data_IF_597415054843
#
_entry.id   IF_597415054843
#
_cell.length_a   1.000
_cell.length_b   1.000
_cell.length_c   1.000
_cell.angle_alpha   90.00
_cell.angle_beta   90.00
_cell.angle_gamma   90.00
#
_symmetry.space_group_name_H-M   'P 1'
#
loop_
_entity.id
_entity.type
_entity.pdbx_description
1 polymer ?
#
# COMPACT_ATOMS: atom_id res chain seq x y z
N UNK A 1 6.06 -3.47 -21.60
CA UNK A 1 6.24 -3.51 -20.36
C UNK A 1 6.69 -1.82 -19.91
N UNK A 2 7.43 -0.98 -20.79
CA UNK A 2 7.28 0.18 -20.80
C UNK A 2 6.13 1.23 -20.04
N UNK A 3 5.32 1.01 -21.27
CA UNK A 3 3.61 1.59 -21.19
C UNK A 3 3.02 1.07 -19.78
N UNK A 4 3.10 0.41 -19.42
CA UNK A 4 2.31 -0.13 -18.17
C UNK A 4 2.58 0.61 -16.88
N UNK A 5 4.19 1.32 -16.98
CA UNK A 5 4.50 1.61 -15.72
C UNK A 5 4.03 3.23 -15.58
N UNK A 6 3.86 3.71 -16.28
CA UNK A 6 3.04 5.06 -16.27
C UNK A 6 1.70 5.19 -16.33
N UNK A 7 0.74 4.02 -16.07
CA UNK A 7 -0.55 4.07 -16.06
C UNK A 7 -0.81 3.98 -14.91
N UNK A 8 0.16 2.96 -13.98
CA UNK A 8 -0.12 2.61 -12.25
C UNK A 8 0.10 3.94 -11.59
N UNK A 9 1.11 4.79 -12.08
CA UNK A 9 1.63 5.83 -11.46
C UNK A 9 0.20 7.03 -11.79
N UNK A 10 -0.46 7.38 -12.91
CA UNK A 10 -1.47 8.38 -12.95
C UNK A 10 -2.78 8.01 -12.04
N UNK A 11 -2.86 6.44 -11.65
CA UNK A 11 -3.84 6.18 -10.83
C UNK A 11 -3.97 6.09 -9.17
N UNK A 12 -2.34 6.06 -9.19
CA UNK A 12 -2.00 6.43 -7.92
C UNK A 12 -2.38 8.11 -7.20
N UNK A 13 -1.50 8.87 -8.25
CA UNK A 13 -1.83 10.23 -7.72
C UNK A 13 -3.42 10.46 -7.96
N UNK A 14 -4.55 10.24 -8.91
CA UNK A 14 -5.59 10.65 -8.83
C UNK A 14 -6.73 10.04 -8.04
N UNK A 15 -6.55 8.84 -7.27
CA UNK A 15 -7.06 8.40 -6.57
C UNK A 15 -7.03 8.90 -4.84
N UNK A 16 -5.70 9.49 -4.80
CA UNK A 16 -5.38 10.20 -3.39
C UNK A 16 -5.76 11.70 -3.16
N UNK A 17 -6.12 12.33 -4.79
CA UNK A 17 -6.72 13.83 -4.82
C UNK A 17 -8.13 13.54 -4.66
N UNK A 18 -9.42 12.44 -4.93
CA UNK A 18 -10.10 12.52 -5.11
C UNK A 18 -11.09 12.56 -4.22
N UNK A 19 -10.79 12.26 -2.96
CA UNK A 19 -11.16 11.98 -1.50
C UNK A 19 -12.06 13.26 -0.50
N UNK A 20 -10.88 14.44 -0.98
CA UNK A 20 -10.73 15.88 -0.27
C UNK A 20 -12.50 16.09 -0.34
N UNK A 21 -13.05 16.29 -1.38
CA UNK A 21 -14.18 17.01 -1.84
C UNK A 21 -15.42 16.44 -1.86
N UNK A 22 -15.98 15.00 -1.39
CA UNK A 22 -17.46 14.72 -1.00
C UNK A 22 -16.84 13.75 0.52
N UNK A 23 -17.25 15.25 1.50
CA UNK A 23 -17.76 14.90 3.00
C UNK A 23 -17.94 15.80 3.63
N UNK A 24 -19.26 16.02 3.06
CA UNK A 24 -20.62 17.10 4.01
C UNK A 24 -22.01 16.53 3.14
N UNK A 25 -22.49 15.57 3.60
CA UNK A 25 -24.10 15.61 3.67
C UNK A 25 -24.55 14.06 4.57
N UNK A 26 -24.92 14.11 5.56
CA UNK A 26 -25.98 13.06 5.74
C UNK A 26 -25.68 12.77 7.30
N UNK A 27 -26.35 13.55 8.67
CA UNK A 27 -26.68 12.95 9.45
C UNK A 27 -28.40 12.74 9.66
N UNK A 28 -28.87 11.70 10.13
CA UNK A 28 -30.30 11.42 10.71
C UNK A 28 -31.89 10.81 10.09
N UNK A 29 -31.69 10.04 10.67
CA UNK A 29 -33.13 9.30 10.64
C UNK A 29 -33.27 8.46 11.86
N UNK A 30 -34.43 9.20 12.72
CA UNK A 30 -35.00 8.45 14.05
C UNK A 30 -36.09 7.98 14.04
N UNK A 31 -36.95 7.16 14.03
CA UNK A 31 -37.85 6.14 15.03
C UNK A 31 -38.39 4.75 14.42
N UNK A 32 -38.57 3.53 15.66
CA UNK A 32 -39.38 3.48 16.44
C UNK A 32 -40.51 3.05 16.05
N UNK A 33 -40.82 1.96 16.96
CA UNK A 33 -42.08 1.07 16.89
C UNK A 33 -41.86 -0.78 16.43
N UNK A 34 -41.88 -1.46 17.31
CA UNK A 34 -42.64 -1.64 19.02
C UNK A 34 -43.69 -2.63 18.79
N UNK A 35 -43.99 -3.63 19.05
CA UNK A 35 -45.48 -4.67 19.19
C UNK A 35 -45.60 -6.39 19.62
N UNK A 36 -45.05 -6.60 20.95
CA UNK A 36 -45.32 -7.85 20.82
C UNK A 36 -45.68 -9.42 20.28
N UNK A 37 -45.71 -10.19 21.37
CA UNK A 37 -45.50 -11.44 21.04
C UNK A 37 -47.26 -11.87 21.37
N UNK A 38 -47.13 -13.27 21.49
CA UNK A 38 -46.90 -14.89 21.57
C UNK A 38 -48.15 -15.73 21.85
N UNK A 39 -48.56 -16.80 21.81
CA UNK A 39 -47.19 -17.94 22.02
C UNK A 39 -47.89 -19.59 21.90
N UNK A 40 -46.74 -20.63 21.58
CA UNK A 40 -46.89 -21.90 22.08
C UNK A 40 -48.06 -23.11 21.30
N UNK A 41 -46.71 -24.10 20.98
CA UNK A 41 -46.80 -25.43 21.49
C UNK A 41 -45.73 -26.11 21.42
N UNK A 42 -45.61 -27.16 22.88
CA UNK A 42 -44.81 -27.87 22.64
C UNK A 42 -45.39 -29.65 22.37
N UNK A 43 -44.51 -30.55 21.90
CA UNK A 43 -44.67 -31.49 21.59
C UNK A 43 -44.10 -32.49 21.72
N UNK A 44 -43.71 -33.21 23.12
CA UNK A 44 -42.77 -34.35 23.43
C UNK A 44 -42.84 -35.97 22.51
N UNK A 45 -42.47 -36.50 22.48
CA UNK A 45 -43.17 -37.87 21.76
C UNK A 45 -41.82 -38.96 21.40
N UNK A 46 -40.87 -39.43 22.03
CA UNK A 46 -39.89 -40.36 22.11
C UNK A 46 -41.21 -41.38 21.65
N UNK A 47 -40.42 -42.78 20.57
CA UNK A 47 -40.55 -43.99 20.24
C UNK A 47 -39.34 -44.79 19.79
N UNK A 48 -39.42 -45.86 20.47
CA UNK A 48 -38.19 -46.86 20.41
C UNK A 48 -38.86 -47.48 19.39
N UNK A 49 -37.95 -48.08 18.10
CA UNK A 49 -37.87 -49.29 17.38
C UNK A 49 -36.97 -49.56 16.86
N UNK A 50 -36.52 -50.51 17.13
CA UNK A 50 -35.22 -51.39 16.58
C UNK A 50 -35.14 -51.60 15.22
N UNK A 51 -34.06 -51.85 14.31
CA UNK A 51 -33.61 -51.75 12.79
C UNK A 51 -34.46 -53.03 12.46
N UNK A 52 -35.26 -52.75 11.50
CA UNK A 52 -35.21 -53.62 10.17
C UNK A 52 -34.30 -53.97 9.49
N UNK A 53 -34.35 -55.57 8.88
CA UNK A 53 -32.84 -55.93 8.63
C UNK A 53 -32.69 -55.38 7.15
N UNK A 54 -31.57 -55.40 6.47
CA UNK A 54 -30.92 -54.47 5.11
C UNK A 54 -31.75 -55.44 4.14
N UNK A 55 -32.19 -55.36 2.94
CA UNK A 55 -32.42 -55.84 1.67
C UNK A 55 -31.52 -55.91 1.14
N UNK A 56 -31.12 -57.35 0.65
CA UNK A 56 -30.19 -57.91 -0.27
C UNK A 56 -30.35 -57.23 -1.81
N UNK A 57 -28.98 -56.87 -2.21
CA UNK A 57 -28.41 -56.07 -3.39
C UNK A 57 -29.48 -56.40 -4.89
N UNK A 58 -30.08 -57.01 -4.70
CA UNK A 58 -30.78 -57.35 -5.98
C UNK A 58 -32.08 -56.36 -6.13
N UNK A 59 -32.67 -55.36 -5.23
CA UNK A 59 -34.03 -54.96 -5.59
C UNK A 59 -34.08 -53.25 -6.21
N UNK A 60 -32.22 -52.87 -6.05
CA UNK A 60 -32.41 -51.52 -6.94
C UNK A 60 -31.63 -51.23 -8.07
N UNK A 61 -32.36 -52.26 -8.91
CA UNK A 61 -32.42 -52.00 -10.45
C UNK A 61 -33.81 -51.42 -10.35
N UNK A 62 -34.82 -51.03 -10.12
CA UNK A 62 -36.17 -50.41 -10.54
C UNK A 62 -36.19 -48.67 -10.15
N UNK A 63 -35.53 -48.36 -9.54
CA UNK A 63 -35.49 -46.61 -9.66
C UNK A 63 -34.48 -46.51 -11.13
N UNK A 64 -35.75 -45.83 -11.80
CA UNK A 64 -35.03 -45.10 -12.95
C UNK A 64 -34.22 -43.96 -12.86
N UNK A 65 -33.10 -43.99 -12.08
CA UNK A 65 -31.82 -43.03 -12.00
C UNK A 65 -31.66 -42.92 -13.93
N UNK A 66 -31.72 -41.95 -14.44
CA UNK A 66 -31.47 -41.35 -15.21
C UNK A 66 -29.81 -41.44 -15.08
N UNK A 67 -29.27 -41.82 -16.71
CA UNK A 67 -27.62 -41.87 -16.47
C UNK A 67 -26.97 -40.79 -15.90
N UNK A 68 -25.88 -41.71 -15.01
CA UNK A 68 -25.30 -40.59 -14.27
C UNK A 68 -24.41 -39.77 -15.48
N UNK A 69 -24.31 -38.06 -15.04
CA UNK A 69 -23.61 -37.33 -16.09
C UNK A 69 -22.20 -38.40 -16.17
N UNK A 70 -22.11 -38.14 -17.75
CA UNK A 70 -20.54 -38.74 -18.01
C UNK A 70 -19.32 -38.04 -17.27
N UNK A 71 -18.66 -38.62 -16.58
CA UNK A 71 -17.69 -38.25 -15.99
C UNK A 71 -16.90 -37.03 -16.60
N UNK A 72 -16.79 -35.60 -15.95
CA UNK A 72 -16.21 -34.88 -16.91
C UNK A 72 -15.02 -34.52 -17.15
N UNK A 73 -14.46 -34.36 -18.41
CA UNK A 73 -13.13 -35.13 -18.99
C UNK A 73 -12.65 -33.57 -18.74
N UNK A 74 -11.45 -33.84 -18.29
CA UNK A 74 -10.67 -32.92 -17.30
C UNK A 74 -9.54 -33.14 -18.31
N UNK A 75 -8.58 -31.85 -19.03
CA UNK A 75 -7.75 -31.82 -19.50
C UNK A 75 -6.65 -32.84 -18.76
N UNK A 76 -6.44 -33.02 -17.41
CA UNK A 76 -5.33 -33.33 -16.69
C UNK A 76 -5.20 -33.34 -15.11
N UNK A 77 -5.25 -33.98 -14.57
CA UNK A 77 -5.48 -34.35 -13.58
C UNK A 77 -5.20 -33.15 -11.95
N UNK A 78 -4.33 -32.21 -12.70
CA UNK A 78 -3.97 -30.91 -11.61
C UNK A 78 -5.28 -30.08 -11.72
N UNK A 79 -5.93 -29.73 -12.90
CA UNK A 79 -7.21 -28.73 -13.50
C UNK A 79 -8.53 -29.79 -12.87
N UNK A 80 -8.71 -31.30 -12.43
CA UNK A 80 -9.13 -31.97 -11.85
C UNK A 80 -9.55 -31.71 -10.51
N UNK A 81 -8.01 -31.41 -9.73
CA UNK A 81 -8.06 -31.43 -8.59
C UNK A 81 -9.16 -29.86 -8.08
N UNK A 82 -8.56 -29.26 -8.81
CA UNK A 82 -8.92 -27.87 -8.53
C UNK A 82 -10.46 -27.18 -8.95
N UNK A 83 -10.97 -28.42 -9.86
CA UNK A 83 -12.47 -28.20 -9.83
C UNK A 83 -13.44 -28.29 -8.44
N UNK A 84 -13.42 -29.02 -7.70
CA UNK A 84 -13.93 -28.99 -6.20
C UNK A 84 -13.66 -28.00 -5.59
N UNK A 85 -12.08 -27.55 -5.40
CA UNK A 85 -11.88 -25.98 -5.01
C UNK A 85 -13.04 -25.02 -5.35
N UNK A 86 -12.77 -24.93 -6.54
CA UNK A 86 -13.52 -23.55 -7.45
C UNK A 86 -15.32 -23.95 -7.16
N UNK A 87 -15.78 -24.86 -6.77
CA UNK A 87 -17.02 -25.28 -6.68
C UNK A 87 -17.29 -25.18 -5.12
N UNK A 88 -16.49 -25.36 -4.20
CA UNK A 88 -16.88 -25.51 -3.01
C UNK A 88 -16.57 -23.67 -2.79
N UNK A 89 -15.74 -22.60 -3.26
CA UNK A 89 -15.64 -21.48 -3.02
C UNK A 89 -16.64 -20.83 -3.85
N UNK A 90 -16.94 -21.28 -4.88
CA UNK A 90 -18.66 -20.50 -5.59
C UNK A 90 -19.90 -21.03 -4.56
N UNK A 91 -19.62 -21.86 -3.87
CA UNK A 91 -21.03 -22.52 -2.85
C UNK A 91 -21.05 -21.01 -1.93
N UNK A 92 -19.37 -20.41 -1.22
CA UNK A 92 -19.10 -19.25 0.01
C UNK A 92 -19.73 -17.97 -1.05
N UNK A 93 -19.59 -17.41 -2.06
CA UNK A 93 -20.13 -16.76 -2.80
C UNK A 93 -21.40 -16.20 -2.32
N UNK A 94 -21.79 -14.92 -1.51
CA UNK A 94 -23.07 -14.24 -1.27
C UNK A 94 -24.01 -13.39 -2.34
N UNK A 95 -22.79 -12.90 -3.16
CA UNK A 95 -23.47 -11.76 -4.12
C UNK A 95 -22.45 -11.86 -5.48
N UNK A 96 -23.45 -11.95 -6.52
CA UNK A 96 -22.52 -12.02 -7.95
C UNK A 96 -22.94 -11.42 -8.50
N UNK A 97 -23.30 -9.79 -8.92
CA UNK A 97 -24.02 -8.87 -9.91
C UNK A 97 -23.71 -8.73 -10.56
N UNK A 98 -22.66 -9.63 -11.31
CA UNK A 98 -22.47 -9.55 -13.14
C UNK A 98 -22.47 -11.33 -13.06
N UNK A 99 -22.86 -12.32 -12.60
CA UNK A 99 -23.05 -13.57 -13.32
C UNK A 99 -22.29 -14.07 -13.28
N UNK A 100 -20.73 -13.46 -12.40
CA UNK A 100 -19.24 -14.09 -12.90
C UNK A 100 -19.59 -16.20 -13.19
N UNK A 101 -20.20 -15.96 -12.10
CA UNK A 101 -19.91 -17.04 -11.22
C UNK A 101 -20.62 -18.32 -12.62
N UNK A 102 -21.73 -17.84 -13.04
CA UNK A 102 -22.34 -18.74 -14.26
C UNK A 102 -21.16 -19.28 -15.10
N UNK A 103 -20.70 -18.98 -15.11
CA UNK A 103 -19.28 -19.35 -16.26
C UNK A 103 -18.39 -20.55 -15.33
N UNK A 104 -18.47 -20.66 -14.35
CA UNK A 104 -17.51 -21.86 -13.37
C UNK A 104 -18.66 -22.90 -13.71
N UNK A 105 -19.03 -23.65 -14.77
CA UNK A 105 -19.31 -25.06 -14.98
C UNK A 105 -18.88 -25.92 -15.73
N UNK A 106 -18.47 -27.13 -15.63
CA UNK A 106 -18.04 -27.97 -16.70
C UNK A 106 -16.18 -27.93 -16.46
N UNK A 107 -15.55 -28.93 -16.96
CA UNK A 107 -14.20 -29.17 -17.18
C UNK A 107 -13.63 -27.96 -17.26
N UNK A 108 -13.75 -27.06 -18.31
CA UNK A 108 -13.07 -25.88 -19.06
C UNK A 108 -12.91 -24.84 -18.07
N UNK A 109 -12.07 -25.08 -17.02
CA UNK A 109 -11.39 -24.04 -15.96
C UNK A 109 -10.68 -23.16 -16.67
N UNK A 110 -9.88 -23.20 -17.88
CA UNK A 110 -8.72 -22.10 -18.42
C UNK A 110 -9.25 -21.08 -19.34
N UNK A 111 -10.06 -19.78 -18.46
CA UNK A 111 -10.58 -18.79 -19.06
C UNK A 111 -9.91 -18.44 -20.96
N UNK A 112 -8.10 -18.34 -20.60
CA UNK A 112 -7.60 -17.92 -21.49
C UNK A 112 -7.53 -18.84 -22.70
N UNK A 113 -7.99 -20.36 -22.77
CA UNK A 113 -8.34 -21.12 -23.92
C UNK A 113 -9.42 -21.05 -24.20
N UNK A 114 -10.77 -20.59 -23.99
CA UNK A 114 -12.01 -20.03 -24.36
C UNK A 114 -12.22 -18.43 -24.66
N UNK A 115 -11.30 -17.94 -24.73
CA UNK A 115 -11.90 -16.43 -25.09
C UNK A 115 -12.76 -15.84 -24.26
N UNK A 116 -11.79 -16.07 -22.96
CA UNK A 116 -13.18 -15.43 -21.56
C UNK A 116 -14.33 -16.23 -21.70
N UNK A 117 -15.15 -16.57 -22.23
CA UNK A 117 -16.08 -17.71 -22.12
C UNK A 117 -16.51 -17.93 -21.21
N UNK A 118 -15.20 -19.43 -20.41
CA UNK A 118 -15.44 -20.12 -19.45
C UNK A 118 -14.88 -19.84 -18.41
N UNK A 119 -15.00 -19.96 -17.05
CA UNK A 119 -14.71 -19.78 -15.75
C UNK A 119 -13.87 -18.38 -15.77
N UNK A 120 -14.57 -17.68 -16.10
CA UNK A 120 -14.15 -16.08 -15.90
C UNK A 120 -13.17 -15.52 -14.96
N UNK A 121 -12.01 -15.55 -15.19
CA UNK A 121 -10.93 -14.88 -13.83
C UNK A 121 -9.80 -15.70 -13.55
N UNK A 122 -9.99 -17.10 -14.41
CA UNK A 122 -9.12 -18.30 -14.09
C UNK A 122 -8.20 -18.40 -15.42
N UNK A 123 -7.06 -18.14 -15.30
CA UNK A 123 -5.97 -18.06 -16.05
C UNK A 123 -5.09 -18.74 -16.08
N UNK A 124 -4.43 -19.90 -16.97
CA UNK A 124 -3.52 -21.11 -17.16
C UNK A 124 -2.60 -21.25 -17.56
N UNK A 125 -1.58 -21.46 -17.01
CA UNK A 125 0.03 -21.64 -17.63
C UNK A 125 0.48 -22.85 -17.38
N UNK A 126 1.58 -22.85 -18.01
CA UNK A 126 2.44 -24.41 -17.39
C UNK A 126 3.70 -23.57 -16.18
N UNK A 127 3.82 -24.31 -14.92
CA UNK A 127 4.52 -23.82 -13.68
C UNK A 127 6.09 -24.35 -13.51
N UNK A 128 7.08 -23.45 -13.72
CA UNK A 128 8.80 -23.92 -14.23
C UNK A 128 8.80 -25.59 -14.07
N UNK A 129 8.42 -26.10 -12.68
CA UNK A 129 8.72 -27.68 -12.49
C UNK A 129 8.69 -28.40 -13.34
N UNK A 130 6.69 -27.75 -13.94
CA UNK A 130 5.93 -29.06 -14.89
C UNK A 130 5.74 -28.39 -16.95
N UNK A 131 6.61 -28.10 -17.03
CA UNK A 131 6.38 -27.00 -18.17
C UNK A 131 5.08 -27.43 -19.04
N UNK A 132 4.94 -28.86 -19.07
CA UNK A 132 3.94 -29.68 -20.27
C UNK A 132 2.67 -29.95 -19.17
N UNK A 133 2.63 -29.55 -18.40
CA UNK A 133 1.50 -29.97 -17.65
C UNK A 133 0.51 -28.42 -17.21
N UNK A 134 -0.40 -28.20 -17.78
CA UNK A 134 -1.00 -26.67 -17.36
C UNK A 134 -2.29 -26.96 -16.61
N UNK A 135 -1.82 -25.94 -15.57
CA UNK A 135 -2.35 -25.72 -14.34
C UNK A 135 -2.93 -24.22 -14.15
N UNK A 136 -3.87 -24.01 -13.19
CA UNK A 136 -4.47 -22.41 -12.93
C UNK A 136 -3.34 -21.97 -12.24
N UNK A 137 -2.58 -20.87 -13.02
CA UNK A 137 -1.43 -19.63 -12.55
C UNK A 137 -1.56 -18.94 -11.91
N UNK A 138 -3.03 -17.97 -12.86
CA UNK A 138 -3.45 -16.76 -12.13
C UNK A 138 -4.88 -17.18 -11.88
N UNK A 139 -5.33 -16.05 -11.11
CA UNK A 139 -6.77 -15.76 -10.33
C UNK A 139 -6.75 -14.30 -10.57
N UNK A 140 -7.70 -13.82 -11.63
CA UNK A 140 -7.81 -12.27 -11.68
C UNK A 140 -9.75 -11.73 -11.41
N UNK A 141 -9.87 -11.44 -10.50
CA UNK A 141 -11.42 -11.66 -10.01
C UNK A 141 -11.62 -9.68 -10.03
N UNK A 142 -10.46 -8.80 -10.56
CA UNK A 142 -11.11 -7.26 -10.66
C UNK A 142 -11.95 -6.38 -10.98
N UNK A 143 -12.95 -5.95 -10.51
CA UNK A 143 -14.11 -5.65 -10.39
C UNK A 143 -15.69 -6.40 -10.69
N UNK A 144 -15.03 -7.57 -10.60
CA UNK A 144 -16.52 -8.93 -10.21
C UNK A 144 -17.89 -8.55 -9.53
N UNK A 145 -17.05 -7.62 -7.75
CA UNK A 145 -17.90 -7.08 -6.90
C UNK A 145 -18.79 -8.38 -6.53
N UNK A 146 -17.89 -9.64 -6.69
CA UNK A 146 -18.28 -10.42 -5.66
C UNK A 146 -18.66 -10.35 -3.67
N UNK A 147 -19.14 -11.24 -3.30
CA UNK A 147 -19.06 -11.28 -1.93
C UNK A 147 -18.88 -12.30 -1.73
N UNK A 148 -17.86 -12.18 -0.85
CA UNK A 148 -17.49 -14.48 0.11
C UNK A 148 -16.79 -13.52 1.46
N UNK A 149 -17.40 -14.25 2.29
CA UNK A 149 -16.92 -14.06 3.94
C UNK A 149 -15.62 -14.42 4.27
N UNK A 150 -15.01 -15.48 3.29
CA UNK A 150 -13.47 -15.97 3.60
C UNK A 150 -12.58 -16.80 2.01
N UNK A 151 -11.63 -16.18 1.83
CA UNK A 151 -10.65 -16.83 1.11
C UNK A 151 -10.43 -17.72 1.63
N UNK A 152 -10.33 -18.49 2.61
CA UNK A 152 -9.49 -19.45 3.04
C UNK A 152 -10.12 -20.58 3.16
N UNK A 153 -9.54 -21.40 2.19
CA UNK A 153 -9.66 -22.89 1.58
C UNK A 153 -10.37 -22.44 0.20
N UNK A 154 -9.99 -21.58 -0.05
CA UNK A 154 -9.86 -21.04 -1.96
C UNK A 154 -8.39 -20.96 -2.44
N UNK A 155 -7.67 -19.71 -1.87
CA UNK A 155 -6.45 -19.38 -2.86
C UNK A 155 -5.50 -20.12 -2.41
N UNK A 156 -5.64 -20.92 -1.30
CA UNK A 156 -4.37 -21.46 -0.25
C UNK A 156 -4.48 -22.88 -1.33
N UNK A 157 -5.54 -23.43 -1.79
CA UNK A 157 -5.63 -24.58 -2.36
C UNK A 157 -4.74 -24.53 -3.92
N UNK A 158 -4.53 -23.84 -4.51
CA UNK A 158 -4.02 -23.58 -5.94
C UNK A 158 -2.71 -23.48 -5.55
N UNK A 159 -2.16 -25.02 -5.68
CA UNK A 159 -0.59 -25.06 -5.39
C UNK A 159 0.44 -24.49 -6.56
N UNK A 160 0.09 -24.39 -7.89
CA UNK A 160 0.99 -23.85 -8.72
C UNK A 160 0.75 -22.02 -8.95
N UNK A 161 -0.43 -21.11 -8.18
CA UNK A 161 -0.89 -19.79 -7.80
C UNK A 161 0.72 -18.95 -7.67
N UNK A 162 0.35 -18.14 -8.93
CA UNK A 162 1.18 -17.04 -9.03
C UNK A 162 1.10 -15.49 -8.96
N UNK A 163 -0.02 -15.43 -9.07
CA UNK A 163 -1.01 -13.73 -8.53
C UNK A 163 -2.13 -14.14 -8.51
N UNK A 164 -2.78 -13.28 -7.48
CA UNK A 164 -4.13 -13.54 -6.91
C UNK A 164 -4.40 -11.95 -7.36
N UNK A 165 -5.54 -11.05 -7.93
CA UNK A 165 -6.08 -9.96 -8.06
C UNK A 165 -7.43 -9.98 -7.67
N UNK A 166 -8.20 -9.45 -6.29
CA UNK A 166 -8.99 -9.05 -6.28
C UNK A 166 -9.51 -7.18 -6.32
N UNK A 167 -8.80 -6.68 -6.66
CA UNK A 167 -9.78 -5.24 -6.48
C UNK A 167 -10.95 -5.22 -6.70
N UNK A 168 -11.85 -4.57 -5.93
CA UNK A 168 -13.18 -4.07 -6.30
C UNK A 168 -13.80 -5.08 -6.35
N UNK A 169 -14.17 -6.09 -5.08
CA UNK A 169 -14.81 -7.09 -4.65
C UNK A 169 -14.98 -7.08 -2.94
N UNK A 170 -16.38 -7.80 -2.61
CA UNK A 170 -16.87 -7.66 -1.41
C UNK A 170 -16.00 -8.35 -0.85
N UNK A 171 -14.95 -8.84 -0.52
CA UNK A 171 -14.37 -10.33 0.15
C UNK A 171 -14.22 -9.85 1.39
N UNK A 172 -13.99 -10.36 2.36
CA UNK A 172 -13.87 -10.55 3.62
C UNK A 172 -13.18 -11.26 4.70
N UNK A 173 -12.91 -11.29 6.00
CA UNK A 173 -11.87 -12.68 6.39
C UNK A 173 -10.87 -12.21 6.72
N UNK A 174 -9.66 -13.21 7.04
CA UNK A 174 -8.46 -12.92 7.23
C UNK A 174 -7.95 -13.93 5.47
N UNK A 175 -6.76 -12.97 5.61
CA UNK A 175 -5.79 -13.77 4.37
C UNK A 175 -5.27 -14.81 4.91
N UNK A 176 -5.42 -16.44 3.91
CA UNK A 176 -4.53 -17.40 4.31
C UNK A 176 -3.82 -17.49 4.90
N UNK A 177 -3.18 -18.06 4.72
CA UNK A 177 -1.23 -18.88 4.83
C UNK A 177 -1.41 -19.40 3.30
N UNK A 178 -0.18 -18.40 2.71
CA UNK A 178 0.18 -18.81 1.29
C UNK A 178 1.21 -19.02 1.19
N UNK A 179 2.03 -18.98 2.26
CA UNK A 179 3.26 -19.50 2.26
C UNK A 179 4.23 -21.12 2.04
N UNK A 180 3.08 -21.99 1.52
CA UNK A 180 3.11 -23.12 0.90
C UNK A 180 3.25 -22.69 -1.02
N UNK A 181 2.82 -22.01 -0.97
CA UNK A 181 2.68 -21.45 -2.53
C UNK A 181 4.11 -21.24 -2.76
N UNK A 182 5.14 -22.07 -3.99
CA UNK A 182 6.24 -21.59 -4.01
C UNK A 182 6.74 -20.60 -5.66
N UNK A 183 5.32 -20.39 -6.05
CA UNK A 183 5.36 -19.48 -7.20
C UNK A 183 4.72 -17.96 -7.16
N UNK A 184 3.71 -17.83 -5.67
CA UNK A 184 3.25 -16.78 -5.60
C UNK A 184 4.01 -15.50 -5.31
N UNK A 185 4.06 -14.32 -6.34
CA UNK A 185 4.55 -13.18 -5.96
C UNK A 185 3.83 -12.09 -6.50
N UNK A 186 2.60 -11.77 -6.51
CA UNK A 186 1.65 -10.93 -6.48
C UNK A 186 0.27 -10.80 -5.55
N UNK A 187 -0.27 -10.16 -4.87
CA UNK A 187 -1.31 -10.26 -4.24
C UNK A 187 -2.35 -8.61 -3.95
N UNK A 188 -2.88 -8.65 -4.89
CA UNK A 188 -3.91 -7.54 -4.88
C UNK A 188 -5.26 -7.61 -4.26
N UNK A 189 -5.73 -7.39 -3.31
CA UNK A 189 -6.76 -7.25 -2.20
C UNK A 189 -7.17 -5.74 -2.42
N UNK A 190 -7.13 -4.77 -3.04
CA UNK A 190 -7.60 -3.23 -3.14
C UNK A 190 -9.24 -3.49 -3.13
N UNK A 191 -9.99 -2.55 -2.01
CA UNK A 191 -11.26 -2.25 -2.54
C UNK A 191 -11.92 -3.19 -2.29
N UNK A 192 -11.85 -4.01 -1.35
CA UNK A 192 -12.28 -4.76 -0.30
C UNK A 192 -13.18 -4.75 0.87
N UNK A 193 -13.35 -5.37 1.24
CA UNK A 193 -14.14 -5.62 3.24
C UNK A 193 -13.12 -5.94 4.18
N UNK A 194 -11.90 -6.34 3.71
CA UNK A 194 -11.04 -7.01 4.65
C UNK A 194 -10.83 -5.86 5.92
N UNK A 195 -10.71 -6.89 7.01
CA UNK A 195 -10.47 -5.96 8.34
C UNK A 195 -9.51 -6.92 9.69
N UNK A 196 -9.73 -6.27 10.42
CA UNK A 196 -8.42 -6.55 11.83
C UNK A 196 -7.34 -5.75 11.69
N UNK A 197 -6.15 -6.58 12.45
CA UNK A 197 -4.65 -6.11 12.49
C UNK A 197 -4.35 -6.20 11.05
N UNK A 198 -2.93 -5.65 9.99
CA UNK A 198 -2.62 -6.34 9.44
C UNK A 198 -2.32 -8.13 9.02
N UNK A 199 -2.50 -8.59 7.65
CA UNK A 199 -2.32 -9.86 7.57
C UNK A 199 -0.79 -10.13 7.75
N UNK A 200 -0.37 -10.90 9.06
CA UNK A 200 0.83 -11.28 8.96
C UNK A 200 1.55 -12.22 8.25
N UNK A 201 0.31 -13.21 8.13
CA UNK A 201 0.72 -14.31 6.83
C UNK A 201 0.85 -13.57 5.72
N UNK A 202 1.18 -12.42 5.03
CA UNK A 202 1.99 -12.14 4.50
C UNK A 202 3.44 -11.85 4.40
N UNK A 203 4.04 -11.50 5.52
CA UNK A 203 5.24 -11.40 6.05
C UNK A 203 6.15 -12.15 5.48
N UNK A 204 5.85 -14.15 5.92
CA UNK A 204 6.70 -14.93 5.63
C UNK A 204 6.91 -14.72 4.00
N UNK A 205 5.91 -14.33 2.92
CA UNK A 205 6.15 -14.83 1.55
C UNK A 205 7.31 -14.05 1.03
N UNK A 206 8.24 -14.53 0.97
CA UNK A 206 9.91 -14.02 0.80
C UNK A 206 9.64 -14.15 -0.68
N UNK A 207 8.63 -14.33 -1.57
CA UNK A 207 8.60 -14.25 -3.07
C UNK A 207 8.01 -13.42 -3.25
N UNK A 208 7.36 -12.47 -2.51
CA UNK A 208 6.35 -11.30 -2.70
C UNK A 208 6.91 -10.19 -3.62
N UNK A 209 6.33 -9.88 -4.69
CA UNK A 209 7.08 -8.21 -5.24
C UNK A 209 5.90 -7.56 -5.56
N UNK A 210 4.56 -7.76 -5.18
CA UNK A 210 3.72 -6.47 -5.38
C UNK A 210 2.91 -7.18 -3.92
N UNK A 211 2.25 -6.14 -3.07
CA UNK A 211 1.32 -6.41 -2.41
C UNK A 211 0.49 -5.00 -2.01
N UNK A 212 -0.93 -5.37 -2.58
CA UNK A 212 -1.46 -4.23 -2.23
C UNK A 212 -3.09 -4.72 -1.60
N UNK A 213 -3.19 -3.64 -0.58
CA UNK A 213 -4.26 -3.75 0.63
C UNK A 213 -5.06 -2.68 0.93
N UNK A 214 -5.17 -1.73 -0.04
CA UNK A 214 -5.42 -0.28 -0.11
C UNK A 214 -6.98 -0.24 0.15
N UNK A 215 -7.68 0.70 0.52
CA UNK A 215 -9.15 0.63 0.68
C UNK A 215 -9.50 -0.57 1.13
N UNK A 216 -9.21 -0.85 2.55
CA UNK A 216 -9.57 -1.67 3.29
C UNK A 216 -10.13 -1.32 4.55
N UNK A 217 -10.25 -2.26 5.43
CA UNK A 217 -10.92 -1.59 6.84
C UNK A 217 -9.70 -2.05 8.01
N UNK A 218 -8.60 -2.29 7.07
CA UNK A 218 -7.48 -2.59 8.43
C UNK A 218 -7.22 -1.51 9.40
N UNK A 219 -6.56 -2.07 10.61
CA UNK A 219 -6.39 -1.37 11.83
C UNK A 219 -5.49 -1.70 12.66
N UNK A 220 -4.83 -0.87 13.69
CA UNK A 220 -3.58 -1.47 14.54
C UNK A 220 -2.65 -0.60 13.75
N UNK A 221 -1.20 -1.17 14.06
CA UNK A 221 -0.17 -1.09 14.20
C UNK A 221 0.46 -1.57 12.47
N UNK A 222 1.46 -1.45 11.53
CA UNK A 222 1.93 -2.52 10.70
C UNK A 222 3.16 -2.90 11.62
N UNK A 223 3.52 -4.27 11.58
CA UNK A 223 4.67 -4.95 11.85
C UNK A 223 5.46 -4.54 11.42
N UNK A 224 7.21 -3.74 12.06
CA UNK A 224 7.95 -3.41 11.52
C UNK A 224 8.38 -4.32 10.18
N UNK A 225 8.82 -5.71 10.24
CA UNK A 225 9.62 -7.12 9.24
C UNK A 225 8.32 -6.26 7.68
N UNK A 226 7.26 -5.59 7.93
CA UNK A 226 6.78 -5.24 6.50
C UNK A 226 7.82 -4.42 5.59
N UNK A 227 7.81 -3.59 6.83
CA UNK A 227 9.14 -2.75 5.83
C UNK A 227 10.43 -3.30 5.55
N UNK A 228 10.87 -4.68 5.96
CA UNK A 228 12.15 -5.31 5.21
C UNK A 228 11.76 -6.23 4.01
N UNK A 229 10.13 -6.26 3.72
CA UNK A 229 9.95 -6.43 2.70
C UNK A 229 10.37 -6.66 1.60
N UNK A 230 10.85 -7.38 0.45
CA UNK A 230 11.65 -7.13 -0.81
C UNK A 230 10.93 -6.93 -1.63
N UNK A 231 9.44 -5.97 -1.51
CA UNK A 231 8.36 -5.88 -2.92
C UNK A 231 8.82 -4.66 -3.74
N UNK A 232 8.57 -5.14 -4.73
CA UNK A 232 8.81 -3.94 -5.83
C UNK A 232 7.79 -2.34 -5.59
N UNK A 233 6.25 -2.97 -5.18
CA UNK A 233 5.55 -2.07 -4.78
C UNK A 233 4.38 -2.46 -3.28
N UNK A 234 4.71 -1.49 -2.86
CA UNK A 234 3.60 -1.95 -1.18
C UNK A 234 2.82 -0.49 -0.82
N UNK A 235 1.34 -1.13 -1.14
CA UNK A 235 0.38 -0.06 -1.39
C UNK A 235 -0.44 -0.44 -0.38
N UNK A 236 -0.72 0.26 1.49
CA UNK A 236 -1.58 0.05 2.43
C UNK A 236 -2.18 1.02 2.29
N UNK A 237 -2.46 2.34 1.47
CA UNK A 237 -3.14 3.20 2.07
C UNK A 237 -4.76 3.10 2.12
N UNK A 238 -5.43 3.84 2.63
CA UNK A 238 -6.89 4.13 2.76
C UNK A 238 -7.65 2.86 3.89
N UNK A 239 -6.75 3.09 4.63
CA UNK A 239 -6.98 1.86 5.81
C UNK A 239 -7.01 2.69 7.49
N UNK A 240 -7.61 2.06 8.07
CA UNK A 240 -6.90 2.41 9.68
C UNK A 240 -6.14 2.36 10.23
N UNK A 241 -4.72 2.27 9.64
CA UNK A 241 -3.68 1.58 10.05
C UNK A 241 -2.93 2.74 11.20
N UNK A 242 -2.24 2.34 12.14
CA UNK A 242 -1.92 3.06 13.62
C UNK A 242 -0.81 3.27 13.81
N UNK A 243 -0.11 3.90 14.56
CA UNK A 243 1.51 3.69 15.51
C UNK A 243 2.40 4.38 14.63
N UNK A 244 3.64 3.99 15.07
CA UNK A 244 4.46 4.83 14.11
C UNK A 244 5.08 4.23 13.27
N UNK A 245 5.56 4.72 12.35
CA UNK A 245 6.47 4.20 10.95
C UNK A 245 7.97 3.31 11.50
N UNK A 246 8.36 2.54 11.81
CA UNK A 246 9.82 1.90 12.48
C UNK A 246 11.16 2.52 11.70
N UNK A 247 12.24 2.46 12.44
CA UNK A 247 13.28 2.52 11.71
C UNK A 247 14.13 1.52 11.01
N UNK A 248 13.06 0.40 11.16
CA UNK A 248 12.92 -0.32 9.56
C UNK A 248 12.92 -0.12 8.66
N UNK A 249 11.54 1.04 8.55
CA UNK A 249 11.39 1.73 6.98
C UNK A 249 13.14 2.21 6.46
N UNK A 250 13.80 1.89 6.71
CA UNK A 250 15.42 2.07 5.62
C UNK A 250 15.69 0.91 4.94
N UNK A 251 15.40 -0.37 5.47
CA UNK A 251 15.61 -1.58 5.12
C UNK A 251 14.54 -1.17 3.54
N UNK A 252 13.75 -1.09 3.48
CA UNK A 252 12.80 -1.17 2.40
C UNK A 252 13.16 -1.82 0.96
N UNK A 253 12.75 -2.64 0.43
CA UNK A 253 13.04 -3.14 -1.14
C UNK A 253 11.83 -2.31 -2.03
N UNK A 254 11.12 -1.36 -1.13
CA UNK A 254 9.87 -0.99 -2.00
C UNK A 254 10.39 -0.06 -3.21
N UNK A 255 10.13 -0.21 -4.28
CA UNK A 255 10.18 1.08 -5.65
C UNK A 255 8.86 2.17 -5.29
N UNK A 256 7.72 1.81 -4.81
CA UNK A 256 6.68 2.44 -4.50
C UNK A 256 6.14 2.24 -3.60
N UNK A 257 5.85 3.03 -2.45
CA UNK A 257 5.09 2.94 -1.35
C UNK A 257 4.16 4.06 -0.49
N UNK A 258 3.03 3.42 -0.26
CA UNK A 258 1.70 4.09 -0.55
C UNK A 258 1.38 3.79 0.91
N UNK A 259 1.59 5.11 2.21
CA UNK A 259 0.71 4.53 3.39
C UNK A 259 -0.28 6.15 3.80
N UNK A 260 -0.40 6.45 2.39
CA UNK A 260 -1.23 7.57 2.80
C UNK A 260 -2.95 7.04 3.23
N UNK A 261 -3.76 7.94 3.96
CA UNK A 261 -5.13 8.01 4.55
C UNK A 261 -5.19 7.02 5.57
N UNK A 262 -4.40 7.18 6.43
CA UNK A 262 -4.16 6.28 7.07
C UNK A 262 -4.38 7.14 9.15
N UNK A 263 -3.74 6.85 10.14
CA UNK A 263 -3.27 6.96 11.26
C UNK A 263 -2.18 6.92 11.85
N UNK A 264 -0.88 6.95 10.97
CA UNK A 264 0.29 6.69 11.33
C UNK A 264 0.33 8.07 12.34
N UNK A 265 1.43 8.28 13.70
CA UNK A 265 1.66 8.96 14.37
C UNK A 265 3.41 9.28 14.51
N UNK A 266 3.89 10.02 14.65
CA UNK A 266 5.71 9.92 15.19
C UNK A 266 6.36 10.68 13.86
N UNK A 267 7.41 10.62 14.15
CA UNK A 267 7.99 11.15 12.84
C UNK A 267 8.37 10.16 11.47
N UNK A 268 8.53 10.83 10.27
CA UNK A 268 9.15 10.35 9.70
C UNK A 268 10.73 9.61 9.79
N UNK A 269 10.82 8.60 9.71
CA UNK A 269 11.93 7.81 10.04
C UNK A 269 13.30 8.43 9.56
N UNK A 270 14.40 8.79 10.37
CA UNK A 270 15.55 9.44 9.61
C UNK A 270 16.03 7.94 8.50
N UNK A 271 15.99 6.93 8.97
CA UNK A 271 16.14 5.54 8.37
C UNK A 271 16.08 5.65 6.58
N UNK A 272 15.14 7.12 6.53
CA UNK A 272 14.46 6.89 5.47
C UNK A 272 15.97 7.32 3.99
N UNK A 273 17.13 7.36 4.58
CA UNK A 273 18.25 8.28 3.57
C UNK A 273 19.16 6.57 2.86
N UNK A 274 18.78 5.46 3.73
CA UNK A 274 18.88 3.91 3.63
C UNK A 274 18.45 3.73 2.27
N UNK A 275 17.09 4.28 1.90
CA UNK A 275 16.39 3.67 0.63
C UNK A 275 17.15 4.34 -0.74
N UNK A 276 17.56 5.09 -0.93
CA UNK A 276 18.49 5.53 -2.39
C UNK A 276 18.63 4.38 -3.04
N UNK A 277 18.84 3.13 -2.70
CA UNK A 277 19.13 2.06 -3.96
C UNK A 277 18.38 1.65 -4.44
N UNK A 278 16.76 2.20 -3.51
CA UNK A 278 15.14 1.39 -3.87
C UNK A 278 13.88 2.30 -4.17
N UNK A 279 13.98 3.33 -3.16
CA UNK A 279 12.54 3.80 -3.39
C UNK A 279 12.72 5.20 -4.36
N UNK A 280 11.54 5.16 -5.09
CA UNK A 280 11.64 5.94 -6.04
C UNK A 280 10.01 7.14 -5.77
N UNK A 281 9.10 6.54 -5.33
CA UNK A 281 8.04 6.80 -4.78
C UNK A 281 7.64 6.74 -3.38
N UNK A 282 7.19 7.62 -2.61
CA UNK A 282 6.53 7.41 -1.23
C UNK A 282 5.66 8.55 -0.87
N UNK A 283 4.48 7.97 -0.13
CA UNK A 283 3.48 8.87 0.22
C UNK A 283 2.82 8.47 1.24
N UNK A 284 3.23 9.75 2.24
CA UNK A 284 2.81 9.84 3.98
C UNK A 284 1.55 10.55 3.68
N UNK A 285 0.73 10.70 2.73
CA UNK A 285 -0.27 11.91 2.79
C UNK A 285 -1.31 12.00 3.78
N UNK A 286 -2.28 12.62 4.54
CA UNK A 286 -3.27 12.49 5.44
C UNK A 286 -2.87 11.47 6.11
N UNK A 287 -2.21 11.35 7.22
CA UNK A 287 -1.79 11.01 8.56
C UNK A 287 -1.73 11.70 9.53
N UNK A 288 -1.22 11.35 10.51
CA UNK A 288 -0.96 12.06 12.05
C UNK A 288 0.79 12.11 12.44
N UNK A 289 1.49 12.33 10.98
CA UNK A 289 3.10 12.35 11.09
C UNK A 289 3.55 13.59 12.29
N UNK A 290 3.87 13.64 12.56
CA UNK A 290 4.80 14.92 13.36
C UNK A 290 5.76 14.88 13.72
N UNK A 291 6.70 15.83 14.28
CA UNK A 291 8.00 16.29 14.33
C UNK A 291 8.69 17.17 13.38
N UNK A 292 9.96 17.00 13.35
CA UNK A 292 10.89 17.89 12.63
C UNK A 292 10.92 16.88 11.01
N UNK A 293 10.70 17.76 10.19
CA UNK A 293 11.30 17.47 8.51
C UNK A 293 13.02 17.10 8.72
N UNK A 294 12.99 15.47 8.18
CA UNK A 294 14.69 14.80 8.83
C UNK A 294 15.50 15.81 7.16
N UNK A 295 16.58 16.14 8.04
CA UNK A 295 17.53 16.28 6.66
C UNK A 295 17.97 15.44 5.62
N UNK A 296 17.74 13.76 6.55
CA UNK A 296 17.91 12.83 5.59
C UNK A 296 17.31 12.22 4.39
N UNK A 297 16.10 12.96 4.15
CA UNK A 297 15.12 12.71 3.14
C UNK A 297 16.21 13.57 1.98
N UNK A 298 16.28 14.28 1.87
CA UNK A 298 17.42 15.09 0.95
C UNK A 298 18.78 14.31 0.18
N UNK A 299 18.93 12.85 1.06
CA UNK A 299 20.39 12.35 0.57
C UNK A 299 19.08 11.39 -0.02
N UNK A 300 18.22 11.19 -0.35
CA UNK A 300 17.54 9.71 -0.99
C UNK A 300 17.46 10.27 -2.67
N UNK A 301 18.48 9.17 -3.35
CA UNK A 301 18.92 9.14 -4.55
C UNK A 301 17.77 9.01 -5.35
N UNK A 302 17.40 8.99 -6.90
CA UNK A 302 16.35 8.74 -7.25
C UNK A 302 14.95 8.77 -7.08
N UNK A 303 14.87 9.68 -6.05
CA UNK A 303 13.40 10.12 -5.84
C UNK A 303 12.73 10.92 -6.07
N UNK A 304 11.54 10.44 -6.94
CA UNK A 304 10.50 11.14 -8.50
C UNK A 304 9.45 11.81 -7.22
N UNK A 305 8.59 11.04 -6.25
CA UNK A 305 7.59 11.62 -5.75
C UNK A 305 7.57 11.56 -4.61
N UNK A 306 7.75 12.76 -3.86
CA UNK A 306 7.67 13.08 -2.03
C UNK A 306 6.02 13.48 -1.76
N UNK A 307 5.64 13.20 -0.79
CA UNK A 307 4.13 13.40 -0.47
C UNK A 307 3.88 12.85 1.19
N UNK A 308 4.02 14.05 1.71
CA UNK A 308 3.82 14.24 2.81
C UNK A 308 2.62 14.95 3.75
N UNK A 309 1.88 15.68 2.90
CA UNK A 309 0.99 16.83 2.60
C UNK A 309 -0.18 16.23 4.25
N UNK A 310 -0.77 17.33 4.52
CA UNK A 310 -1.83 17.00 5.60
C UNK A 310 -1.70 16.21 7.12
N UNK A 311 -0.10 16.27 7.07
CA UNK A 311 0.36 15.57 8.44
C UNK A 311 0.35 17.00 9.39
N UNK A 312 1.10 16.49 10.61
CA UNK A 312 1.21 17.55 11.69
C UNK A 312 2.97 17.93 11.62
N UNK A 313 3.93 17.42 10.65
CA UNK A 313 4.86 17.38 10.64
C UNK A 313 5.72 19.19 10.72
N UNK A 314 6.71 19.34 11.15
CA UNK A 314 6.77 21.04 11.74
C UNK A 314 8.41 21.04 11.73
N UNK A 315 9.09 22.61 11.60
CA UNK A 315 9.94 22.79 11.10
C UNK A 315 10.19 23.42 10.47
N UNK A 316 11.55 24.04 9.66
CA UNK A 316 12.29 24.65 8.54
C UNK A 316 12.48 23.48 7.20
N UNK A 317 12.46 23.98 5.99
CA UNK A 317 12.93 22.88 4.90
C UNK A 317 14.09 23.05 5.14
N UNK A 318 15.31 21.32 5.28
CA UNK A 318 16.30 21.47 5.02
C UNK A 318 17.00 21.72 3.99
N UNK A 319 18.30 22.07 4.05
CA UNK A 319 18.89 22.73 2.84
C UNK A 319 19.38 21.31 2.47
N UNK A 320 19.43 20.17 2.64
CA UNK A 320 19.67 19.06 1.44
C UNK A 320 18.88 18.48 0.49
N UNK A 321 17.20 19.27 0.99
CA UNK A 321 15.98 18.97 0.14
C UNK A 321 16.63 19.78 -1.42
N UNK A 322 17.60 20.86 -1.38
CA UNK A 322 18.17 20.96 -2.28
C UNK A 322 18.99 19.97 -3.73
N UNK A 323 19.12 18.70 -2.87
CA UNK A 323 19.85 17.31 -3.49
C UNK A 323 18.80 16.27 -3.74
N UNK A 324 18.01 16.30 -3.93
CA UNK A 324 16.75 15.85 -4.63
C UNK A 324 16.46 16.07 -6.09
N UNK A 325 17.77 15.47 -6.67
CA UNK A 325 17.56 16.00 -8.26
C UNK A 325 17.00 14.81 -9.03
N UNK A 326 16.73 14.29 -8.73
CA UNK A 326 15.42 13.61 -9.38
C UNK A 326 13.98 13.54 -9.47
N UNK A 327 13.57 14.62 -8.68
CA UNK A 327 11.92 14.67 -7.75
C UNK A 327 11.41 15.15 -8.86
N UNK A 328 10.19 15.57 -9.13
CA UNK A 328 9.29 15.43 -10.07
C UNK A 328 7.97 16.30 -8.62
N UNK A 329 7.77 16.06 -8.36
CA UNK A 329 6.67 16.42 -6.85
C UNK A 329 6.91 16.24 -5.96
N UNK A 330 6.88 17.36 -5.00
CA UNK A 330 7.12 17.12 -4.04
C UNK A 330 6.18 17.95 -2.97
N UNK A 331 5.24 17.23 -2.27
CA UNK A 331 4.41 17.85 -1.76
C UNK A 331 4.30 18.05 0.07
N UNK A 332 4.12 19.24 0.62
CA UNK A 332 4.45 19.24 1.57
C UNK A 332 3.48 20.45 2.58
N UNK A 333 2.28 20.21 1.59
CA UNK A 333 1.49 21.39 2.48
C UNK A 333 0.46 20.93 3.17
N UNK A 334 0.09 22.06 3.74
CA UNK A 334 -1.18 21.72 5.36
C UNK A 334 -0.32 20.72 5.95
N UNK A 335 0.62 21.56 6.68
CA UNK A 335 1.75 21.10 7.66
C UNK A 335 2.00 22.16 8.47
N UNK A 336 3.08 22.35 9.41
CA UNK A 336 3.39 22.90 10.60
C UNK A 336 4.69 23.75 10.20
N UNK A 337 4.93 23.54 8.76
CA UNK A 337 6.79 24.05 7.98
C UNK A 337 6.29 25.47 8.47
N UNK A 338 8.15 25.28 8.52
CA UNK A 338 8.30 27.39 8.88
C UNK A 338 9.43 28.17 8.61
N UNK A 339 9.67 28.86 8.35
CA UNK A 339 11.13 29.59 8.63
C UNK A 339 11.06 30.84 6.79
N UNK A 340 11.81 30.80 6.31
CA UNK A 340 11.89 30.96 4.96
C UNK A 340 12.01 29.87 4.10
N UNK A 341 11.79 29.64 3.19
CA UNK A 341 11.34 28.59 2.00
C UNK A 341 12.87 28.74 1.01
N UNK A 342 13.73 27.65 1.32
CA UNK A 342 15.04 27.69 0.94
C UNK A 342 15.10 27.33 -1.01
N UNK A 343 16.11 28.62 -1.05
CA UNK A 343 15.68 29.16 -2.24
C UNK A 343 16.85 28.39 -3.38
N UNK A 344 17.31 26.96 -2.78
CA UNK A 344 18.46 25.58 -3.09
C UNK A 344 17.08 24.60 -3.54
N UNK A 345 15.99 24.81 -3.11
CA UNK A 345 14.74 23.68 -2.91
C UNK A 345 14.37 24.15 -4.80
N UNK A 346 14.05 25.37 -4.50
CA UNK A 346 13.24 25.88 -6.19
C UNK A 346 14.16 26.40 -7.00
N UNK A 347 15.48 26.00 -6.94
CA UNK A 347 16.59 25.65 -8.13
C UNK A 347 16.52 24.54 -8.87
N UNK A 348 16.03 23.40 -8.10
CA UNK A 348 15.26 21.89 -8.60
C UNK A 348 14.15 22.06 -10.05
N UNK A 349 13.34 22.85 -9.77
CA UNK A 349 12.79 23.27 -11.46
C UNK A 349 13.30 23.78 -12.14
N UNK A 350 14.77 24.37 -12.07
CA UNK A 350 15.78 25.12 -13.18
C UNK A 350 16.96 24.08 -13.37
N UNK A 351 17.62 23.23 -12.63
CA UNK A 351 18.45 22.41 -12.62
C UNK A 351 18.31 21.20 -12.61
N UNK A 352 16.98 20.95 -12.10
CA UNK A 352 16.88 19.18 -11.89
C UNK A 352 15.29 19.25 -12.73
N UNK A 353 14.63 18.28 -12.26
CA UNK A 353 13.16 17.67 -13.20
C UNK A 353 11.96 18.21 -12.38
N UNK A 354 12.00 19.12 -11.20
CA UNK A 354 10.89 19.87 -10.07
C UNK A 354 10.07 20.29 -11.12
N UNK A 355 8.71 19.94 -11.36
CA UNK A 355 7.41 20.00 -11.90
C UNK A 355 6.48 20.72 -11.25
N UNK A 356 6.59 19.90 -9.75
CA UNK A 356 4.83 20.37 -8.75
C UNK A 356 6.19 20.72 -7.07
N UNK A 357 5.67 21.99 -6.72
CA UNK A 357 6.15 21.75 -5.89
C UNK A 357 4.81 22.50 -4.71
N UNK A 358 4.32 21.99 -3.64
CA UNK A 358 2.85 22.29 -2.95
C UNK A 358 3.78 22.26 -1.66
N UNK A 359 3.83 23.40 -1.07
CA UNK A 359 3.80 24.16 0.43
C UNK A 359 2.60 24.78 0.84
N UNK A 360 1.45 24.67 0.20
CA UNK A 360 0.27 25.90 0.58
C UNK A 360 -0.16 25.33 2.24
N UNK A 361 -0.90 26.38 2.79
CA UNK A 361 -1.40 25.57 4.30
C UNK A 361 -0.61 25.52 5.27
N UNK A 362 0.92 26.56 5.56
CA UNK A 362 2.24 26.23 6.27
C UNK A 362 2.24 27.41 7.23
N UNK A 363 3.50 27.59 7.23
CA UNK A 363 3.76 29.01 8.72
C UNK A 363 5.00 29.40 7.47
N UNK A 364 5.19 29.39 6.49
CA UNK A 364 6.37 29.68 5.85
C UNK A 364 6.34 31.77 5.52
N UNK A 365 7.37 32.35 6.37
CA UNK A 365 7.31 33.65 6.50
C UNK A 365 8.06 34.28 5.45
N UNK A 366 8.60 34.04 4.63
CA UNK A 366 9.46 34.53 3.09
C UNK A 366 9.88 33.30 1.85
N UNK A 367 9.97 33.76 1.16
CA UNK A 367 10.52 32.99 -0.04
C UNK A 367 11.99 34.06 -0.56
N UNK A 368 12.80 33.04 -1.32
CA UNK A 368 13.47 33.32 -2.13
C UNK A 368 13.39 34.17 -3.57
N UNK A 369 14.60 34.36 -4.24
CA UNK A 369 14.35 35.25 -5.44
C UNK A 369 14.26 34.01 -7.04
N UNK A 370 14.17 32.42 -6.75
CA UNK A 370 13.99 31.69 -7.58
C UNK A 370 12.78 30.66 -7.15
N UNK A 371 12.05 31.06 -5.60
CA UNK A 371 11.18 30.44 -5.37
C UNK A 371 10.05 31.69 -5.91
N UNK A 372 10.08 32.77 -5.69
CA UNK A 372 9.34 33.75 -6.48
C UNK A 372 8.94 33.61 -7.95
N UNK A 373 10.23 33.01 -8.50
CA UNK A 373 10.23 32.79 -9.97
C UNK A 373 8.89 31.81 -10.21
N UNK A 374 8.85 30.60 -9.59
CA UNK A 374 8.05 29.40 -9.01
C UNK A 374 6.53 29.82 -8.72
N UNK A 375 6.55 30.50 -8.05
CA UNK A 375 5.15 31.20 -7.62
C UNK A 375 4.41 31.67 -8.85
N UNK A 376 4.99 32.72 -9.75
CA UNK A 376 4.98 33.53 -10.85
C UNK A 376 4.58 32.27 -11.85
N UNK A 377 5.17 31.17 -11.90
CA UNK A 377 4.79 30.33 -13.01
C UNK A 377 3.77 29.27 -12.53
N UNK A 378 3.29 29.30 -11.20
CA UNK A 378 2.46 27.95 -10.66
C UNK A 378 3.13 27.06 -10.80
N UNK A 379 4.77 26.68 -10.80
CA UNK A 379 5.16 24.89 -10.13
C UNK A 379 5.26 25.46 -8.50
N UNK A 380 5.24 26.58 -8.06
CA UNK A 380 5.17 26.18 -6.55
C UNK A 380 3.69 27.31 -6.08
N UNK A 381 2.83 26.46 -5.06
CA UNK A 381 1.78 27.01 -4.50
C UNK A 381 2.29 26.98 -2.93
N UNK A 382 2.56 28.61 -2.60
CA UNK A 382 2.66 28.76 -1.58
C UNK A 382 1.19 29.92 -0.48
N UNK A 383 0.14 29.66 -1.10
CA UNK A 383 -1.31 29.82 -0.17
C UNK A 383 -1.51 29.56 1.18
N UNK A 384 -2.17 30.18 1.90
CA UNK A 384 -2.31 30.14 3.33
C UNK A 384 -1.08 29.86 3.74
N UNK A 385 -0.06 30.80 3.86
CA UNK A 385 1.38 31.21 4.65
C UNK A 385 1.28 31.99 5.61
N UNK A 386 2.38 32.30 5.97
CA UNK A 386 2.64 33.79 6.31
C UNK A 386 3.44 34.94 5.92
N UNK A 387 3.57 35.01 4.50
CA UNK A 387 4.47 35.67 3.69
C UNK A 387 3.79 37.05 3.65
N UNK A 388 4.38 38.14 3.78
CA UNK A 388 4.45 39.26 3.76
C UNK A 388 3.82 39.67 2.42
N UNK A 389 2.97 40.22 1.70
CA UNK A 389 2.50 40.83 0.70
C UNK A 389 2.62 39.59 -0.68
N UNK A 390 2.10 38.82 -0.04
CA UNK A 390 1.32 37.53 -1.20
C UNK A 390 0.00 37.60 -1.09
N UNK A 391 -1.04 36.94 -1.94
CA UNK A 391 -2.47 36.56 -1.82
C UNK A 391 -2.70 35.63 -1.31
N UNK A 392 -4.19 35.55 -0.73
CA UNK A 392 -4.34 34.46 0.11
C UNK A 392 -3.30 33.75 1.13
N UNK A 393 -3.04 34.63 2.09
CA UNK A 393 -2.13 34.39 3.41
C UNK A 393 -3.04 34.13 4.81
N UNK A 394 -2.30 33.36 5.60
CA UNK A 394 -3.45 33.34 6.83
C UNK A 394 -3.16 34.19 7.60
N UNK A 395 -4.30 34.58 8.23
CA UNK A 395 -4.52 35.58 8.96
C UNK A 395 -3.29 36.08 10.36
N UNK A 396 -2.60 37.99 10.35
CA UNK A 396 -1.59 38.17 10.80
C UNK A 396 -1.76 37.56 12.49
N UNK A 397 -2.56 37.51 13.04
CA UNK A 397 -2.93 36.69 14.41
C UNK A 397 -2.84 35.17 14.49
N UNK A 398 -3.12 34.66 13.66
CA UNK A 398 -2.46 32.65 13.77
C UNK A 398 -0.98 32.74 13.36
N UNK A 399 -0.59 33.82 12.59
CA UNK A 399 1.09 33.86 12.44
C UNK A 399 1.93 33.85 13.52
N UNK A 400 1.20 35.44 14.18
CA UNK A 400 1.64 35.63 15.38
C UNK A 400 1.68 34.81 16.43
N UNK A 401 0.83 34.36 16.20
CA UNK A 401 0.58 33.05 17.86
C UNK A 401 1.34 32.13 17.48
N UNK A 402 2.08 31.25 16.05
CA UNK A 402 2.45 30.33 16.04
C UNK A 402 3.88 30.80 16.26
N UNK A 403 4.53 31.86 15.93
CA UNK A 403 5.96 32.40 15.99
C UNK A 403 6.27 32.93 17.37
N UNK A 404 5.10 32.73 18.26
CA UNK A 404 5.45 32.80 19.81
C UNK A 404 5.35 31.73 20.60
N UNK A 405 5.14 30.45 20.05
CA UNK A 405 4.98 29.49 20.70
C UNK A 405 6.41 28.33 20.70
N UNK A 406 6.84 28.47 21.83
CA UNK A 406 8.16 27.83 22.09
C UNK A 406 8.24 26.36 21.22
N UNK A 407 7.08 25.46 21.66
CA UNK A 407 7.05 24.25 21.11
C UNK A 407 7.41 24.00 19.84
N UNK A 408 7.14 24.79 19.18
CA UNK A 408 7.88 24.77 17.87
C UNK A 408 9.04 24.59 17.34
N UNK A 409 10.01 24.42 18.08
CA UNK A 409 11.17 24.90 17.47
C UNK A 409 11.89 23.44 17.24
N UNK A 410 12.61 23.14 15.27
CA UNK A 410 13.43 22.34 14.89
C UNK A 410 14.74 22.64 14.87
N UNK A 411 15.60 21.62 15.21
CA UNK A 411 17.12 22.14 14.49
C UNK A 411 17.06 22.29 13.07
N UNK A 412 18.13 23.49 12.99
CA UNK A 412 18.05 24.00 11.78
C UNK A 412 19.97 23.48 11.29
N UNK A 413 19.89 22.49 10.37
CA UNK A 413 20.79 22.33 9.71
C UNK A 413 21.39 23.09 8.55
N UNK A 414 22.69 24.17 8.53
CA UNK A 414 23.06 24.96 7.26
C UNK A 414 23.56 24.57 6.16
N UNK A 415 23.58 22.99 6.31
CA UNK A 415 25.24 22.37 5.43
C UNK A 415 23.99 21.70 4.05
N UNK A 416 24.71 21.62 2.98
CA UNK A 416 24.18 21.23 1.58
C UNK A 416 25.45 20.38 1.68
N UNK A 417 24.56 18.89 1.21
CA UNK A 417 25.41 17.79 1.00
C UNK A 417 26.08 17.16 -0.16
N UNK A 418 25.64 18.44 -1.50
CA UNK A 418 25.33 18.03 -2.76
C UNK A 418 26.25 19.47 -3.37
N UNK A 419 26.89 19.50 -4.95
CA UNK A 419 27.18 20.64 -5.41
C UNK A 419 25.90 20.46 -5.96
N UNK A 420 25.40 22.52 -6.43
CA UNK A 420 24.50 22.54 -6.76
C UNK A 420 24.62 23.58 -7.84
N UNK A 421 24.31 23.40 -8.74
CA UNK A 421 25.16 24.09 -10.16
C UNK A 421 24.55 25.66 -10.54
N UNK A 422 25.34 26.84 -10.28
CA UNK A 422 24.54 28.14 -10.30
C UNK A 422 24.35 28.43 -8.74
N UNK A 423 24.60 27.62 -7.54
CA UNK A 423 24.29 28.03 -6.15
C UNK A 423 26.25 28.80 -5.91
N UNK A 424 26.38 29.68 -5.60
CA UNK A 424 27.07 30.46 -5.05
C UNK A 424 26.64 30.57 -3.27
N UNK A 425 27.38 29.97 -2.62
CA UNK A 425 27.22 30.38 -1.29
C UNK A 425 27.75 31.57 -0.84
N UNK A 426 27.32 32.51 0.12
CA UNK A 426 27.65 33.90 0.38
C UNK A 426 28.71 33.82 1.44
N UNK A 427 29.13 32.55 1.71
CA UNK A 427 29.86 32.57 3.27
C UNK A 427 31.00 31.25 3.19
N UNK A 428 31.51 30.66 2.16
CA UNK A 428 32.31 29.46 1.96
C UNK A 428 34.16 30.15 1.95
N UNK A 429 34.35 30.89 3.42
CA UNK A 429 35.83 30.73 3.52
C UNK A 429 36.26 29.64 3.53
N UNK A 430 37.40 29.33 3.19
CA UNK A 430 37.96 27.83 3.16
C UNK A 430 38.11 27.58 4.46
N UNK A 431 37.40 26.25 5.27
CA UNK A 431 37.86 25.59 6.42
C UNK A 431 38.32 24.20 5.59
N UNK A 432 39.84 24.02 5.49
CA UNK A 432 40.58 22.79 5.56
C UNK A 432 40.16 21.92 6.49
N UNK A 433 39.01 21.10 5.71
CA UNK A 433 38.71 19.52 6.86
C UNK A 433 39.91 18.99 7.13
N UNK A 434 40.73 18.72 7.87
CA UNK A 434 41.76 17.88 8.60
C UNK A 434 40.69 16.07 8.30
N UNK A 435 41.30 15.17 7.72
CA UNK A 435 40.03 13.83 7.40
C UNK A 435 40.42 13.04 8.91
N UNK A 436 39.15 12.69 9.53
CA UNK A 436 38.68 11.92 10.24
C UNK A 436 39.59 10.33 10.34
N UNK A 437 40.19 10.00 11.38
CA UNK A 437 41.44 8.79 10.94
C UNK A 437 40.57 7.66 10.92
N UNK A 438 40.76 6.66 10.00
CA UNK A 438 40.07 5.72 10.19
C UNK A 438 39.99 4.50 11.05
N UNK A 439 39.04 3.61 11.69
CA UNK A 439 39.55 2.78 12.51
C UNK A 439 40.92 1.88 12.15
N UNK A 440 41.67 1.89 13.09
CA UNK A 440 42.64 0.60 12.31
C UNK A 440 42.07 -0.93 13.54
N UNK A 441 41.56 -1.56 12.58
CA UNK A 441 41.20 -3.08 12.44
C UNK A 441 42.34 -3.76 13.57
N UNK A 442 42.34 -4.23 14.95
CA UNK A 442 43.90 -4.59 15.88
C UNK A 442 43.95 -6.11 15.21
N UNK A 443 44.67 -6.44 14.16
CA UNK A 443 45.17 -8.14 14.17
C UNK A 443 46.66 -7.93 14.84
N UNK A 444 45.81 -8.67 16.56
CA UNK A 444 47.99 -9.33 17.07
C UNK A 444 48.22 -10.50 16.81
N UNK A 445 49.20 -10.34 16.01
CA UNK A 445 50.67 -11.46 16.23
C UNK A 445 51.70 -11.19 16.78
N UNK A 446 52.48 -11.35 18.11
CA UNK A 446 53.35 -12.43 18.07
C UNK A 446 54.48 -11.44 17.65
N UNK A 447 55.75 -11.22 18.18
CA UNK A 447 57.10 -11.81 18.70
C UNK A 447 57.71 -11.49 19.60
N UNK A 448 58.44 -11.72 20.92
CA UNK A 448 59.49 -11.53 21.09
C UNK A 448 60.42 -10.05 21.96
N UNK A 449 61.48 -9.73 22.61
CA UNK A 449 62.87 -9.66 22.95
C UNK A 449 63.35 -8.95 24.08
N UNK A 450 63.39 -9.43 24.97
CA UNK A 450 64.68 -8.84 25.79
C UNK A 450 64.65 -7.27 26.21
N UNK A 451 64.65 -7.75 27.92
CA UNK A 451 65.88 -7.42 28.93
C UNK A 451 65.26 -7.31 30.33
#
# INVERSE_FOLDING_TARGET
MAARHAAVVALLVLAAAHVALCGSDRAGVVAHGGGNAPPAANVTGAASSAPAPAPSSASLAACGCGPAPAPWQFLNQKLAALWPVIQAFKKTITCDPHGVTATWEGPELCSSYFNGTKYKGFYCDFPPNAPTTLTVASIDFNGFGLCAPSLAGFIDQFPDLALFHANSNNFSGDVPDLTHLPYFYELDLSNNNFSGSFPDTVVPLGGLLFLDLRFNKYAGAVPPPVFDLTVEALFLNNNGFNGRIPDSFGSTGAKYLVVANNQFTGPIPRSIYNTSATLSEVLFLNNQLSGCLPYEIGLVEGLVVFDAGGNEVMGPIPLSFGCLSDVEELNLAGNQLYGQVPDVVCLLAKTGKLQNLSLSDNFFHSVGHHCMELVRSRVLDVRRNCILGFPDQRPPIECAAFYADPSKHCPFIPHIPCELPGYHHPHAAKADVAALPAAAHGHGQTQEGGN
#
